data_IF_290387772331
#
_entry.id   IF_290387772331
#
_cell.length_a   1.000
_cell.length_b   1.000
_cell.length_c   1.000
_cell.angle_alpha   90.00
_cell.angle_beta   90.00
_cell.angle_gamma   90.00
#
_symmetry.space_group_name_H-M   'P 1'
#
loop_
_entity.id
_entity.type
_entity.pdbx_description
1 polymer ?
#
# COMPACT_ATOMS: atom_id res chain seq x y z
N UNK A 1 7.39 25.93 -14.16
CA UNK A 1 6.31 25.59 -13.19
C UNK A 1 6.57 24.21 -12.53
N UNK A 2 6.81 23.39 -11.69
CA UNK A 2 6.69 21.89 -11.39
C UNK A 2 5.35 21.43 -10.97
N UNK A 3 5.10 20.29 -11.45
CA UNK A 3 4.23 19.90 -11.64
C UNK A 3 4.17 18.74 -10.13
N UNK A 4 2.87 19.18 -9.11
CA UNK A 4 3.01 18.86 -7.97
C UNK A 4 2.70 16.93 -8.40
N UNK A 5 3.71 16.60 -7.93
CA UNK A 5 4.20 14.73 -7.57
C UNK A 5 2.89 14.42 -6.68
N UNK A 6 1.93 13.55 -7.23
CA UNK A 6 0.63 13.37 -6.23
C UNK A 6 1.39 12.01 -5.66
N UNK A 7 2.63 11.52 -5.73
CA UNK A 7 3.30 10.05 -5.79
C UNK A 7 2.92 9.84 -4.05
N UNK A 8 1.95 8.99 -4.24
CA UNK A 8 1.64 7.90 -3.27
C UNK A 8 2.78 6.70 -3.24
N UNK A 9 3.53 6.56 -1.73
CA UNK A 9 3.72 5.23 -2.09
C UNK A 9 3.61 4.35 -1.64
N UNK A 10 3.03 3.41 -2.85
CA UNK A 10 2.53 1.58 -2.52
C UNK A 10 3.33 0.97 -2.08
N UNK A 11 2.43 0.48 -0.99
CA UNK A 11 2.87 -0.95 -0.31
C UNK A 11 2.29 -2.17 -0.37
N UNK A 12 2.85 -2.83 -1.11
CA UNK A 12 2.15 -4.00 -1.28
C UNK A 12 2.73 -5.49 -0.24
N UNK A 13 1.54 -6.21 0.64
CA UNK A 13 1.72 -6.43 1.72
C UNK A 13 0.50 -7.74 1.33
N UNK A 14 0.79 -8.98 2.24
CA UNK A 14 0.42 -10.16 2.75
C UNK A 14 -0.96 -9.87 3.45
N UNK A 15 -1.76 -9.89 3.14
CA UNK A 15 -3.09 -9.90 3.88
C UNK A 15 -3.56 -11.25 4.75
N UNK A 16 -2.99 -12.41 4.35
CA UNK A 16 -2.86 -13.50 4.88
C UNK A 16 -2.02 -13.50 6.28
N UNK A 17 -0.93 -12.72 5.90
CA UNK A 17 0.14 -12.70 7.22
C UNK A 17 0.05 -11.60 7.88
N UNK A 18 -0.21 -12.23 9.42
CA UNK A 18 -0.68 -11.13 10.47
C UNK A 18 0.36 -10.60 11.12
N UNK A 19 1.63 -10.68 10.56
CA UNK A 19 2.76 -9.83 11.12
C UNK A 19 2.44 -8.76 10.26
N UNK A 20 2.18 -8.73 8.76
CA UNK A 20 2.12 -7.85 7.80
C UNK A 20 0.83 -7.08 8.16
N UNK A 21 -0.24 -7.34 8.46
CA UNK A 21 -1.00 -6.46 8.68
C UNK A 21 -1.07 -5.49 10.12
N UNK A 22 -0.70 -6.43 11.24
CA UNK A 22 -0.13 -5.59 12.52
C UNK A 22 0.51 -4.21 12.02
N UNK A 23 1.68 -4.48 10.90
CA UNK A 23 2.35 -3.39 10.50
C UNK A 23 2.39 -2.68 9.85
N UNK A 24 1.15 -2.70 8.81
CA UNK A 24 0.22 -1.76 7.99
C UNK A 24 -0.79 -1.10 8.71
N UNK A 25 -1.47 -1.65 9.48
CA UNK A 25 -2.30 -1.10 10.98
C UNK A 25 -1.42 0.22 11.58
N UNK A 26 -0.33 0.12 11.72
CA UNK A 26 0.61 0.70 12.66
C UNK A 26 0.99 1.68 11.95
N UNK A 27 1.56 1.74 10.23
CA UNK A 27 2.11 2.75 8.91
C UNK A 27 0.78 3.09 8.91
N UNK A 28 -0.71 3.29 8.62
CA UNK A 28 -1.79 3.52 8.68
C UNK A 28 -2.24 4.60 9.48
N UNK A 29 -1.99 4.81 11.00
CA UNK A 29 -2.64 5.26 12.07
C UNK A 29 -1.37 6.49 11.77
N UNK A 30 -0.14 6.22 11.21
CA UNK A 30 1.11 7.16 10.69
C UNK A 30 1.02 8.14 10.06
N UNK A 31 0.33 7.73 8.79
CA UNK A 31 0.18 8.17 7.58
C UNK A 31 -0.74 9.56 7.70
N UNK A 32 -0.64 10.06 8.42
CA UNK A 32 -1.13 11.39 8.60
C UNK A 32 -1.49 12.64 7.38
N UNK A 33 -0.85 12.48 6.14
CA UNK A 33 -0.92 13.28 4.96
C UNK A 33 -1.68 12.58 4.41
N UNK A 34 -1.73 11.17 4.26
CA UNK A 34 -2.34 9.93 3.23
C UNK A 34 -1.14 9.66 1.84
N UNK A 35 -0.36 9.79 2.19
CA UNK A 35 0.96 9.87 1.01
C UNK A 35 1.11 8.03 1.02
N UNK A 36 0.51 7.12 1.66
CA UNK A 36 0.73 5.75 1.35
C UNK A 36 -0.34 4.99 0.84
N UNK A 37 -0.37 3.94 0.00
CA UNK A 37 -1.44 3.29 -0.36
C UNK A 37 -0.88 1.97 -0.35
N UNK A 38 -1.89 1.15 0.40
CA UNK A 38 -1.82 -0.33 0.67
C UNK A 38 -2.49 -1.51 -0.15
N UNK A 39 -1.21 -2.00 -0.96
CA UNK A 39 -2.17 -2.95 -1.94
C UNK A 39 -2.22 -4.64 -1.02
N UNK A 40 -3.28 -5.24 -0.81
CA UNK A 40 -3.05 -6.66 -0.28
C UNK A 40 -2.90 -7.63 -1.38
N UNK A 41 -2.00 -8.39 -1.29
CA UNK A 41 -1.62 -9.10 -2.86
C UNK A 41 -1.94 -10.27 -2.74
N UNK A 42 -2.88 -10.90 -1.32
CA UNK A 42 -3.35 -12.09 -0.83
C UNK A 42 -4.85 -12.08 -1.54
N UNK A 43 -5.48 -10.86 -1.70
CA UNK A 43 -6.49 -10.45 -2.42
C UNK A 43 -6.67 -11.24 -3.36
N UNK A 44 -8.27 -11.93 -3.76
CA UNK A 44 -8.42 -12.49 -4.94
C UNK A 44 -8.50 -11.54 -6.20
N UNK A 45 -8.62 -9.93 -6.00
CA UNK A 45 -8.51 -8.96 -6.81
C UNK A 45 -7.43 -8.45 -7.01
N UNK A 46 -6.38 -9.12 -6.42
CA UNK A 46 -5.36 -8.78 -7.19
C UNK A 46 -4.70 -8.94 -8.41
N UNK A 47 -4.06 -8.24 -9.07
CA UNK A 47 -3.41 -8.26 -10.49
C UNK A 47 -1.95 -7.84 -10.67
N UNK A 48 -0.93 -8.95 -10.53
CA UNK A 48 0.20 -8.17 -10.64
C UNK A 48 0.95 -7.19 -11.81
N UNK A 49 0.92 -5.79 -11.51
CA UNK A 49 0.92 -4.76 -12.34
C UNK A 49 2.36 -4.85 -13.38
N UNK A 50 3.04 -6.17 -13.26
CA UNK A 50 4.19 -6.68 -13.89
C UNK A 50 4.23 -7.14 -14.97
N UNK A 51 2.63 -8.15 -15.43
CA UNK A 51 2.43 -8.87 -15.88
C UNK A 51 1.18 -8.25 -16.93
N UNK A 52 0.34 -7.27 -16.68
CA UNK A 52 -0.72 -6.84 -17.44
C UNK A 52 0.36 -5.89 -18.66
#
# INVERSE_FOLDING_TARGET
>A
MKEANNDKLTIYYDGACSLCCKKMSWLQKQDKLQKLEFIDIASPDFTDPRVA
#
